data_IF_510627449650
#
_entry.id   IF_510627449650
#
_cell.length_a   1.000
_cell.length_b   1.000
_cell.length_c   1.000
_cell.angle_alpha   90.00
_cell.angle_beta   90.00
_cell.angle_gamma   90.00
#
_symmetry.space_group_name_H-M   'P 1'
#
loop_
_entity.id
_entity.type
_entity.pdbx_description
1 polymer ?
#
# COMPACT_ATOMS: atom_id res chain seq x y z
N UNK A 1 -28.59 41.35 27.13
CA UNK A 1 -27.78 40.36 27.73
C UNK A 1 -27.13 40.13 26.25
N UNK A 2 -25.43 40.55 26.78
CA UNK A 2 -24.82 40.46 25.47
C UNK A 2 -24.21 39.15 25.57
N UNK A 3 -24.04 38.66 24.04
CA UNK A 3 -24.01 37.50 23.25
C UNK A 3 -21.84 37.84 22.81
N UNK A 4 -21.39 36.86 23.49
CA UNK A 4 -20.04 36.75 23.33
C UNK A 4 -19.69 36.20 21.73
N UNK A 5 -18.94 36.84 20.69
CA UNK A 5 -18.52 35.97 19.97
C UNK A 5 -17.89 34.71 19.91
N UNK A 6 -17.87 33.62 19.07
CA UNK A 6 -17.59 32.61 18.79
C UNK A 6 -15.68 32.43 18.28
N UNK A 7 -15.16 31.65 18.75
CA UNK A 7 -14.08 32.08 18.33
C UNK A 7 -13.57 31.22 17.10
N UNK A 8 -12.97 31.91 16.09
CA UNK A 8 -12.49 31.39 14.64
C UNK A 8 -12.02 30.24 14.30
N UNK A 9 -12.77 29.45 13.61
CA UNK A 9 -12.08 27.62 13.45
C UNK A 9 -10.67 28.30 12.28
N UNK A 10 -9.67 28.06 13.50
CA UNK A 10 -8.43 27.78 12.96
C UNK A 10 -8.19 26.21 12.67
N UNK A 11 -8.00 25.95 11.44
CA UNK A 11 -6.94 24.61 11.08
C UNK A 11 -6.78 23.61 11.96
N UNK A 12 -7.54 22.25 12.13
CA UNK A 12 -7.57 21.09 12.10
C UNK A 12 -6.14 20.80 11.72
N UNK A 13 -4.95 21.14 12.23
CA UNK A 13 -3.94 20.67 11.37
C UNK A 13 -3.65 18.92 12.61
N UNK A 14 -3.08 18.13 11.66
CA UNK A 14 -3.01 16.43 11.75
C UNK A 14 -2.03 16.81 13.47
N UNK A 15 -2.85 16.21 14.76
CA UNK A 15 -2.44 16.64 16.02
C UNK A 15 -2.77 14.89 17.08
N UNK A 16 -3.56 13.97 16.02
CA UNK A 16 -4.35 12.93 16.84
C UNK A 16 -3.17 11.57 16.25
N UNK A 17 -1.74 11.63 15.52
CA UNK A 17 -1.08 10.87 15.99
C UNK A 17 0.24 11.59 17.38
N UNK A 18 -0.06 11.45 18.36
CA UNK A 18 0.92 11.62 19.54
C UNK A 18 1.19 9.75 19.76
N UNK A 19 2.57 9.87 19.61
CA UNK A 19 3.43 8.82 19.87
C UNK A 19 3.58 8.94 21.66
N UNK A 20 2.60 7.67 22.42
CA UNK A 20 2.96 8.06 23.78
C UNK A 20 4.61 7.95 23.50
N UNK A 21 4.84 9.57 24.85
CA UNK A 21 6.16 9.79 25.58
C UNK A 21 6.06 8.79 26.72
N UNK A 22 7.32 7.67 26.89
CA UNK A 22 7.73 6.93 27.62
C UNK A 22 6.62 5.73 27.88
N UNK A 23 6.93 5.03 27.51
CA UNK A 23 6.79 3.46 27.96
C UNK A 23 8.22 3.03 27.71
N UNK A 24 9.37 3.04 28.80
CA UNK A 24 10.71 2.09 29.08
C UNK A 24 9.70 0.76 28.34
N UNK A 25 10.57 0.08 27.59
CA UNK A 25 10.64 -1.26 26.93
C UNK A 25 11.59 -2.05 28.16
N UNK A 26 10.86 -2.66 28.62
CA UNK A 26 11.69 -4.26 29.75
C UNK A 26 13.29 -4.34 28.61
N UNK A 27 14.59 -4.14 29.35
CA UNK A 27 15.35 -4.55 28.53
C UNK A 27 15.49 -6.35 28.78
N UNK A 28 14.59 -6.82 28.38
CA UNK A 28 14.34 -8.04 27.37
C UNK A 28 15.18 -8.23 26.41
N UNK A 29 16.15 -8.09 25.78
CA UNK A 29 16.48 -8.19 24.42
C UNK A 29 15.62 -8.97 23.63
N UNK A 30 14.91 -8.08 22.85
CA UNK A 30 14.34 -8.38 21.69
C UNK A 30 15.12 -9.25 20.66
N UNK A 31 15.41 -10.67 21.19
CA UNK A 31 16.35 -11.19 20.78
C UNK A 31 15.95 -11.72 18.96
N UNK A 32 16.49 -10.66 18.20
CA UNK A 32 16.35 -10.62 16.85
C UNK A 32 15.06 -9.97 16.22
N UNK A 33 14.81 -8.98 16.18
CA UNK A 33 13.28 -8.48 15.77
C UNK A 33 13.47 -9.52 14.29
N UNK A 34 12.08 -9.90 13.82
CA UNK A 34 12.33 -10.86 12.78
C UNK A 34 12.84 -10.35 11.72
N UNK A 35 13.81 -11.39 11.26
CA UNK A 35 14.72 -10.83 9.87
C UNK A 35 13.65 -11.13 8.84
N UNK A 36 12.96 -10.44 7.94
CA UNK A 36 11.87 -10.35 6.86
C UNK A 36 12.73 -11.84 6.32
N UNK A 37 11.69 -12.63 6.12
CA UNK A 37 11.97 -13.75 5.28
C UNK A 37 12.00 -13.68 3.81
N UNK A 38 11.08 -13.57 3.19
CA UNK A 38 10.81 -13.43 1.71
C UNK A 38 9.85 -11.54 1.56
N UNK A 39 10.23 -10.92 0.29
CA UNK A 39 9.40 -9.83 -0.13
C UNK A 39 9.04 -10.27 -1.49
N UNK A 40 7.96 -9.97 -1.83
CA UNK A 40 6.99 -10.00 -3.14
C UNK A 40 7.02 -8.74 -3.36
N UNK A 41 7.27 -8.15 -4.43
CA UNK A 41 7.12 -7.10 -4.99
C UNK A 41 6.37 -7.08 -6.23
N UNK A 42 4.74 -6.49 -6.41
CA UNK A 42 4.53 -6.67 -7.77
C UNK A 42 4.51 -5.42 -8.66
N UNK A 43 3.85 -5.28 -10.01
CA UNK A 43 3.65 -4.29 -10.87
C UNK A 43 3.39 -4.65 -12.13
N UNK A 44 2.29 -3.83 -13.04
CA UNK A 44 2.41 -4.20 -13.73
C UNK A 44 3.26 -4.27 -15.00
N UNK A 45 4.23 -3.48 -15.14
CA UNK A 45 5.19 -3.87 -16.31
C UNK A 45 6.54 -3.64 -14.85
N UNK A 46 7.11 -5.02 -14.93
CA UNK A 46 8.22 -4.87 -13.84
C UNK A 46 9.75 -4.90 -14.73
N UNK A 47 9.40 -5.09 -15.98
CA UNK A 47 10.75 -4.75 -16.70
C UNK A 47 11.12 -3.28 -16.73
N UNK A 48 10.10 -2.60 -16.67
CA UNK A 48 10.02 -0.79 -17.18
C UNK A 48 10.33 -0.11 -15.30
N UNK A 49 10.62 -0.97 -14.39
CA UNK A 49 10.43 -0.82 -13.21
C UNK A 49 11.59 -0.75 -12.64
N UNK A 50 13.09 0.69 -13.59
CA UNK A 50 13.97 0.56 -13.05
C UNK A 50 14.57 0.78 -11.63
N UNK A 51 13.64 1.34 -11.38
CA UNK A 51 14.29 2.15 -9.53
C UNK A 51 14.27 0.36 -8.41
N UNK A 52 13.10 -0.49 -8.76
CA UNK A 52 12.72 -1.84 -8.48
C UNK A 52 13.88 -2.74 -8.55
N UNK A 53 14.22 -2.67 -10.29
CA UNK A 53 15.04 -3.60 -10.64
C UNK A 53 16.25 -3.43 -10.23
N UNK A 54 16.98 -2.40 -9.88
CA UNK A 54 18.21 -1.92 -9.42
C UNK A 54 18.78 -2.35 -7.62
N UNK A 55 17.36 -2.35 -7.05
CA UNK A 55 17.34 -3.08 -5.97
C UNK A 55 17.66 -4.51 -6.24
N UNK A 56 19.24 -5.06 -5.81
CA UNK A 56 19.74 -6.08 -5.22
C UNK A 56 19.59 -6.71 -4.23
N UNK A 57 18.15 -7.75 -3.95
CA UNK A 57 18.71 -8.69 -2.71
C UNK A 57 17.87 -10.21 -3.31
N UNK A 58 18.29 -10.84 -2.64
CA UNK A 58 18.44 -12.50 -2.78
C UNK A 58 17.16 -12.87 -2.08
N UNK A 59 16.46 -12.03 -1.61
CA UNK A 59 15.03 -12.60 -0.55
C UNK A 59 13.90 -11.94 -1.74
N UNK A 60 14.15 -10.10 -2.57
CA UNK A 60 13.09 -10.01 -3.08
C UNK A 60 12.60 -10.46 -4.55
N UNK A 61 11.55 -11.39 -4.62
CA UNK A 61 11.25 -11.36 -5.96
C UNK A 61 10.05 -10.57 -6.39
N UNK A 62 10.16 -10.16 -7.82
CA UNK A 62 9.24 -9.48 -7.99
C UNK A 62 8.38 -10.46 -9.39
N UNK A 63 7.23 -9.72 -9.24
CA UNK A 63 5.70 -10.38 -9.99
C UNK A 63 5.40 -10.00 -10.33
N UNK A 64 5.21 -9.81 -11.87
CA UNK A 64 4.41 -8.95 -12.56
C UNK A 64 2.75 -9.59 -12.38
N UNK A 65 2.00 -8.18 -11.88
CA UNK A 65 0.65 -8.49 -11.48
C UNK A 65 0.02 -6.87 -12.08
N UNK A 66 -1.34 -6.95 -13.25
CA UNK A 66 -1.81 -6.00 -12.98
C UNK A 66 -3.44 -6.58 -12.30
N UNK A 67 -3.80 -5.59 -11.28
CA UNK A 67 -4.79 -5.79 -10.31
C UNK A 67 -6.09 -5.57 -10.93
N UNK A 68 -6.02 -5.19 -11.85
CA UNK A 68 -8.01 -4.76 -12.52
C UNK A 68 -7.97 -6.34 -13.59
N UNK A 69 -6.82 -7.30 -13.54
CA UNK A 69 -6.89 -8.13 -14.72
C UNK A 69 -7.17 -9.82 -13.94
N UNK A 70 -8.46 -10.06 -14.00
CA UNK A 70 -8.39 -11.35 -12.82
C UNK A 70 -7.33 -12.50 -13.48
N UNK A 71 -7.38 -12.60 -14.80
CA UNK A 71 -6.22 -13.44 -15.03
C UNK A 71 -4.20 -13.48 -15.03
N UNK A 72 -4.34 -12.09 -14.95
CA UNK A 72 -2.60 -11.31 -14.08
C UNK A 72 -2.60 -11.74 -13.05
N UNK A 73 -3.96 -11.67 -11.98
CA UNK A 73 -4.01 -11.62 -10.89
C UNK A 73 -3.70 -13.19 -10.06
N UNK A 74 -4.19 -14.24 -10.97
CA UNK A 74 -4.72 -15.97 -10.77
C UNK A 74 -2.91 -16.21 -11.28
N UNK A 75 -2.72 -15.68 -12.29
CA UNK A 75 -1.28 -16.01 -12.53
C UNK A 75 0.14 -15.40 -11.82
N UNK A 76 -0.32 -14.15 -10.93
CA UNK A 76 0.35 -14.08 -10.15
C UNK A 76 0.56 -14.88 -8.56
N UNK A 77 -0.37 -15.04 -8.74
CA UNK A 77 -0.99 -16.10 -7.21
C UNK A 77 -0.53 -17.40 -7.83
N UNK A 78 -0.42 -17.86 -8.74
CA UNK A 78 0.35 -19.40 -8.87
C UNK A 78 2.19 -19.11 -9.11
N UNK A 79 2.67 -17.75 -9.04
CA UNK A 79 3.83 -17.54 -9.05
C UNK A 79 4.03 -17.32 -7.36
N UNK A 80 3.55 -16.41 -6.74
CA UNK A 80 3.77 -16.40 -5.37
C UNK A 80 3.56 -17.79 -4.65
N UNK A 81 2.28 -18.60 -4.29
CA UNK A 81 2.66 -20.09 -4.20
C UNK A 81 3.66 -20.78 -4.40
N UNK A 82 4.16 -20.44 -5.53
CA UNK A 82 5.66 -21.55 -6.13
C UNK A 82 6.46 -20.63 -5.08
N UNK A 83 7.31 -19.59 -5.15
CA UNK A 83 7.86 -18.64 -4.40
C UNK A 83 7.77 -19.07 -2.91
N UNK A 84 6.80 -18.99 -2.03
CA UNK A 84 6.50 -19.41 -0.80
C UNK A 84 6.70 -21.13 -0.34
N UNK A 85 6.87 -21.84 -1.91
CA UNK A 85 7.25 -23.20 -1.66
C UNK A 85 6.18 -24.13 0.21
N UNK A 86 4.96 -23.97 -0.06
CA UNK A 86 4.08 -24.40 0.91
C UNK A 86 4.08 -23.80 2.49
N UNK A 87 5.05 -22.41 2.36
CA UNK A 87 4.81 -21.36 3.30
C UNK A 87 3.68 -20.46 3.19
N UNK A 88 2.71 -20.21 4.23
CA UNK A 88 2.07 -19.09 4.05
C UNK A 88 2.35 -17.56 3.68
N UNK A 89 1.59 -16.82 3.22
CA UNK A 89 2.07 -15.56 3.49
C UNK A 89 1.64 -14.59 4.51
N UNK A 90 2.37 -14.04 5.22
CA UNK A 90 2.04 -13.80 6.74
C UNK A 90 1.60 -12.05 6.67
N UNK A 91 2.38 -11.42 5.71
CA UNK A 91 1.78 -9.84 5.32
C UNK A 91 1.24 -9.55 3.83
N UNK A 92 0.19 -8.95 3.20
CA UNK A 92 -0.19 -8.68 2.23
C UNK A 92 -0.83 -6.93 2.72
N UNK A 93 0.12 -6.30 1.65
CA UNK A 93 0.09 -4.70 1.53
C UNK A 93 -0.63 -4.08 0.16
N UNK A 94 -1.75 -4.12 0.14
CA UNK A 94 -2.78 -3.45 -0.69
C UNK A 94 -2.37 -2.02 -1.89
N UNK A 95 -1.16 -1.86 -2.06
CA UNK A 95 -0.77 -0.88 -1.76
C UNK A 95 -0.95 -0.52 -3.76
N UNK A 96 -1.12 -1.03 -4.56
CA UNK A 96 -1.61 -0.81 -5.71
C UNK A 96 -2.87 0.46 -5.87
N UNK A 97 -2.35 0.97 -6.55
CA UNK A 97 -3.39 2.29 -7.16
C UNK A 97 -3.73 2.69 -8.36
N UNK A 98 -4.41 3.95 -8.78
CA UNK A 98 -4.71 4.52 -9.58
C UNK A 98 -5.05 5.96 -9.12
N UNK A 99 -4.57 7.22 -9.21
CA UNK A 99 -5.88 8.33 -9.08
C UNK A 99 -5.91 8.93 -10.45
N UNK A 100 -6.95 8.90 -11.00
CA UNK A 100 -7.52 9.83 -11.87
C UNK A 100 -8.71 11.38 -11.53
N UNK A 101 -7.53 12.30 -11.51
CA UNK A 101 -7.80 13.62 -11.05
C UNK A 101 -8.82 14.21 -12.56
N UNK A 102 -10.45 13.80 -11.84
CA UNK A 102 -11.73 14.03 -12.09
C UNK A 102 -12.55 14.71 -11.08
N UNK A 103 -13.47 15.79 -11.25
CA UNK A 103 -14.21 16.20 -10.34
C UNK A 103 -15.72 15.78 -10.71
N UNK A 104 -16.54 16.22 -10.09
CA UNK A 104 -17.93 15.24 -10.18
C UNK A 104 -18.87 16.09 -11.46
N UNK A 105 -18.28 17.61 -11.31
CA UNK A 105 -18.46 18.30 -12.41
C UNK A 105 -18.11 18.27 -13.66
N UNK A 106 -16.47 17.49 -13.64
CA UNK A 106 -16.31 17.16 -15.18
C UNK A 106 -16.84 16.18 -16.18
N UNK A 107 -17.07 16.27 -17.29
CA UNK A 107 -17.50 15.80 -18.15
C UNK A 107 -16.45 14.77 -18.34
N UNK A 108 -16.60 13.15 -17.58
CA UNK A 108 -16.02 12.11 -16.91
C UNK A 108 -16.80 10.65 -17.94
N UNK A 109 -15.91 10.41 -18.54
CA UNK A 109 -16.80 8.77 -19.35
C UNK A 109 -17.04 7.87 -18.33
N UNK A 110 -17.96 6.84 -18.75
CA UNK A 110 -17.94 6.06 -17.85
C UNK A 110 -16.97 4.99 -17.60
N UNK A 111 -16.14 4.60 -18.67
CA UNK A 111 -15.01 4.14 -18.72
C UNK A 111 -13.96 4.42 -17.82
N UNK A 112 -13.82 5.79 -17.96
CA UNK A 112 -12.78 6.06 -16.74
C UNK A 112 -13.13 6.21 -14.93
N UNK A 113 -14.39 6.35 -14.92
CA UNK A 113 -15.04 6.26 -14.00
C UNK A 113 -14.88 4.66 -13.23
N UNK A 114 -15.20 3.83 -14.47
CA UNK A 114 -14.85 2.32 -13.84
C UNK A 114 -13.60 2.05 -14.17
N UNK A 115 -12.55 2.54 -14.40
CA UNK A 115 -10.98 2.19 -14.73
C UNK A 115 -10.92 2.58 -13.07
N UNK A 116 -11.01 3.67 -12.84
CA UNK A 116 -10.87 3.74 -11.06
C UNK A 116 -11.08 2.86 -9.50
N UNK A 117 -12.18 2.28 -9.98
CA UNK A 117 -12.99 1.29 -9.22
C UNK A 117 -12.11 -0.16 -9.21
N UNK A 118 -12.00 -0.73 -10.68
CA UNK A 118 -11.39 -1.72 -10.81
C UNK A 118 -9.95 -2.00 -10.40
N UNK A 119 -9.41 -0.18 -9.86
CA UNK A 119 -7.95 -0.97 -9.78
C UNK A 119 -8.17 -1.02 -7.65
N UNK A 120 -8.59 0.55 -7.47
CA UNK A 120 -8.80 0.37 -6.05
C UNK A 120 -9.39 -0.28 -5.18
N UNK A 121 -10.83 -0.38 -5.51
CA UNK A 121 -11.63 -0.88 -5.01
C UNK A 121 -11.61 -2.80 -4.01
#
# INVERSE_FOLDING_TARGET
GSCRPLPKKDALRASNWRQPRSRTWPSTRISQCARVGLVIATGRYPESAKELRSVKNPKLHVVACDVADEQSVASAVGKVTKILDGKGLDILVNNAGIFLSRTLEDNVSKAAVMEQFEVNA
#
